data_IF_304593689385
#
_entry.id   IF_304593689385
#
_cell.length_a   1.000
_cell.length_b   1.000
_cell.length_c   1.000
_cell.angle_alpha   90.00
_cell.angle_beta   90.00
_cell.angle_gamma   90.00
#
_symmetry.space_group_name_H-M   'P 1'
#
loop_
_entity.id
_entity.type
_entity.pdbx_description
1 polymer ?
#
# COMPACT_ATOMS: atom_id res chain seq x y z
N UNK A 1 47.20 35.58 14.25
CA UNK A 1 46.90 36.03 13.75
C UNK A 1 48.19 35.44 12.70
N UNK A 2 47.78 35.16 11.06
CA UNK A 2 46.79 35.86 9.89
C UNK A 2 47.00 34.49 8.79
N UNK A 3 45.23 33.99 8.32
CA UNK A 3 44.82 33.71 7.06
C UNK A 3 45.89 33.47 5.96
N UNK A 4 45.50 32.02 5.91
CA UNK A 4 45.46 31.02 4.70
C UNK A 4 44.30 30.81 4.02
N UNK A 5 44.50 31.91 2.95
CA UNK A 5 43.19 30.93 1.96
C UNK A 5 43.61 31.25 0.51
N UNK A 6 43.65 29.76 0.10
CA UNK A 6 43.68 30.10 -1.94
C UNK A 6 43.90 28.31 -2.63
N UNK A 7 42.89 28.02 -2.72
CA UNK A 7 42.39 27.45 -3.88
C UNK A 7 43.49 26.13 -4.43
N UNK A 8 43.18 24.79 -4.42
CA UNK A 8 43.64 23.94 -5.52
C UNK A 8 42.23 23.47 -5.64
N UNK A 9 41.37 23.60 -7.14
CA UNK A 9 41.11 23.05 -7.59
C UNK A 9 42.10 22.53 -8.93
N UNK A 10 42.62 20.95 -8.41
CA UNK A 10 43.07 19.99 -10.11
C UNK A 10 41.93 19.02 -10.43
N UNK A 11 41.86 19.36 -11.72
CA UNK A 11 40.53 18.09 -12.26
C UNK A 11 41.17 17.13 -12.13
N UNK A 12 40.69 16.13 -12.82
CA UNK A 12 40.91 14.54 -12.72
C UNK A 12 38.98 14.22 -13.69
N UNK A 13 39.81 14.45 -15.73
CA UNK A 13 38.78 13.57 -16.34
C UNK A 13 38.69 12.31 -15.93
N UNK A 14 37.75 11.72 -15.63
CA UNK A 14 37.43 10.17 -16.55
C UNK A 14 35.83 10.13 -16.42
N UNK A 15 35.18 10.33 -17.49
CA UNK A 15 35.13 9.50 -18.84
C UNK A 15 34.16 8.09 -18.34
N UNK A 16 32.87 8.46 -19.55
CA UNK A 16 32.00 7.32 -19.56
C UNK A 16 31.13 8.43 -20.98
N UNK A 17 31.57 8.30 -22.02
CA UNK A 17 30.40 8.13 -23.49
C UNK A 17 29.34 8.22 -23.45
N UNK A 18 28.38 9.44 -23.41
CA UNK A 18 26.77 9.23 -23.75
C UNK A 18 26.82 9.26 -25.27
N UNK A 19 27.87 7.81 -25.97
CA UNK A 19 27.47 7.93 -27.35
C UNK A 19 26.66 5.98 -27.45
N UNK A 20 25.68 5.77 -27.47
CA UNK A 20 24.92 4.96 -28.18
C UNK A 20 23.50 4.41 -27.39
N UNK A 21 22.32 5.21 -27.28
CA UNK A 21 21.13 4.96 -27.81
C UNK A 21 20.05 5.56 -29.04
N UNK A 22 20.35 5.61 -29.89
CA UNK A 22 19.85 5.60 -31.14
C UNK A 22 18.98 3.84 -31.58
N UNK A 23 18.00 4.65 -31.90
CA UNK A 23 17.10 3.24 -32.13
C UNK A 23 16.80 2.21 -30.55
N UNK A 24 15.80 2.96 -30.36
CA UNK A 24 14.85 2.04 -29.54
C UNK A 24 13.64 1.83 -29.96
N UNK A 25 13.40 1.10 -30.80
CA UNK A 25 11.84 1.04 -31.74
C UNK A 25 10.48 0.14 -30.51
N UNK A 26 9.61 0.16 -30.82
CA UNK A 26 8.19 -0.38 -29.95
C UNK A 26 8.41 -1.25 -28.93
N UNK A 27 9.68 -2.06 -29.07
CA UNK A 27 9.73 -2.93 -28.22
C UNK A 27 10.52 -2.57 -26.64
N UNK A 28 10.86 -1.73 -26.97
CA UNK A 28 11.70 -0.94 -25.62
C UNK A 28 10.66 -0.49 -24.89
N UNK A 29 9.28 0.24 -24.84
CA UNK A 29 8.59 0.92 -24.63
C UNK A 29 7.85 -0.52 -23.90
N UNK A 30 8.11 -1.67 -24.01
CA UNK A 30 7.56 -3.24 -23.19
C UNK A 30 8.03 -3.22 -22.59
N UNK A 31 9.73 -2.85 -22.14
CA UNK A 31 10.24 -3.48 -21.06
C UNK A 31 10.35 -2.24 -20.27
N UNK A 32 9.95 -0.99 -20.43
CA UNK A 32 9.28 0.05 -19.12
C UNK A 32 7.77 -0.68 -18.26
N UNK A 33 7.46 -0.77 -19.50
CA UNK A 33 5.78 -1.24 -18.19
C UNK A 33 6.41 -2.49 -17.61
N UNK A 34 7.60 -3.15 -18.17
CA UNK A 34 7.70 -4.44 -16.77
C UNK A 34 8.74 -4.02 -15.50
N UNK A 35 9.24 -2.48 -15.40
CA UNK A 35 10.26 -1.98 -14.34
C UNK A 35 9.84 -1.45 -13.29
N UNK A 36 8.54 -1.12 -13.01
CA UNK A 36 8.26 -0.34 -11.52
C UNK A 36 6.58 -0.35 -11.18
N UNK A 37 6.05 -1.81 -11.94
CA UNK A 37 5.40 -2.63 -11.20
C UNK A 37 5.64 -3.41 -10.01
N UNK A 38 5.17 -2.54 -8.87
CA UNK A 38 5.40 -3.45 -7.57
C UNK A 38 4.09 -4.16 -7.91
N UNK A 39 3.93 -5.28 -8.37
CA UNK A 39 2.89 -6.29 -8.52
C UNK A 39 2.07 -6.23 -7.70
N UNK A 40 0.64 -5.83 -8.05
CA UNK A 40 -0.64 -5.51 -7.62
C UNK A 40 -0.39 -7.60 -6.39
N UNK A 41 -0.05 -7.36 -4.99
CA UNK A 41 0.41 -8.66 -4.31
C UNK A 41 -0.69 -9.89 -4.97
N UNK A 42 -0.42 -10.37 -5.98
CA UNK A 42 -0.96 -11.76 -6.43
C UNK A 42 -1.56 -12.62 -5.00
N UNK A 43 -2.79 -12.15 -5.29
CA UNK A 43 -3.77 -12.85 -4.28
C UNK A 43 -3.55 -14.25 -3.74
N UNK A 44 -2.71 -13.85 -2.06
CA UNK A 44 -1.98 -14.94 -1.33
C UNK A 44 -3.23 -15.49 -1.64
N UNK A 45 -3.08 -16.88 -1.48
CA UNK A 45 -3.91 -18.03 -0.95
C UNK A 45 -4.69 -17.92 0.10
N UNK A 46 -6.43 -17.91 0.19
CA UNK A 46 -7.25 -17.65 0.82
C UNK A 46 -7.27 -18.50 2.04
N UNK A 47 -6.25 -19.28 2.60
CA UNK A 47 -6.29 -20.42 2.82
C UNK A 47 -5.07 -19.57 4.36
N UNK A 48 -6.05 -19.95 5.63
CA UNK A 48 -4.86 -19.24 6.89
C UNK A 48 -4.83 -17.82 7.44
N UNK A 49 -5.95 -17.65 6.59
CA UNK A 49 -6.67 -15.95 8.19
C UNK A 49 -6.63 -16.12 9.36
N UNK A 50 -6.94 -16.97 9.84
CA UNK A 50 -7.08 -17.56 11.00
C UNK A 50 -6.44 -17.88 11.96
N UNK A 51 -5.06 -18.14 11.19
CA UNK A 51 -4.01 -18.25 12.18
C UNK A 51 -2.76 -16.99 12.23
N UNK A 52 -2.94 -16.60 11.15
CA UNK A 52 -2.21 -14.77 10.85
C UNK A 52 -2.85 -13.99 12.00
N UNK A 53 -4.81 -14.02 12.17
CA UNK A 53 -5.21 -13.23 13.11
C UNK A 53 -5.32 -13.52 14.58
N UNK A 54 -4.93 -14.67 14.78
CA UNK A 54 -4.50 -14.80 15.80
C UNK A 54 -4.23 -14.14 17.11
N UNK A 55 -3.71 -13.18 16.95
CA UNK A 55 -2.90 -12.32 17.81
C UNK A 55 -4.14 -11.18 18.17
N UNK A 56 -5.10 -11.21 17.38
CA UNK A 56 -6.26 -10.60 17.74
C UNK A 56 -7.27 -10.95 19.18
N UNK A 57 -7.14 -12.36 19.47
CA UNK A 57 -7.86 -12.86 20.40
C UNK A 57 -6.93 -12.81 21.73
N UNK A 58 -6.01 -11.99 21.87
CA UNK A 58 -5.05 -11.39 23.27
C UNK A 58 -5.78 -10.24 23.71
N UNK A 59 -6.95 -9.44 22.68
CA UNK A 59 -7.61 -8.51 23.11
C UNK A 59 -9.03 -8.98 24.27
N UNK A 60 -9.29 -8.51 25.15
CA UNK A 60 -10.83 -8.52 25.26
C UNK A 60 -12.11 -8.17 23.91
N UNK A 61 -13.14 -8.61 24.38
CA UNK A 61 -14.03 -8.55 22.92
C UNK A 61 -14.42 -7.43 22.38
N UNK A 62 -14.63 -6.71 23.81
CA UNK A 62 -15.20 -5.05 23.22
C UNK A 62 -14.09 -4.08 22.83
N UNK A 63 -12.88 -4.52 23.09
CA UNK A 63 -11.63 -3.75 22.62
C UNK A 63 -11.33 -4.13 21.23
N UNK A 64 -11.62 -5.53 21.07
CA UNK A 64 -11.20 -5.86 19.84
C UNK A 64 -12.14 -5.31 18.76
N UNK A 65 -13.29 -5.37 19.24
CA UNK A 65 -14.78 -4.40 18.14
C UNK A 65 -14.35 -2.98 17.91
N UNK A 66 -13.57 -2.32 19.19
CA UNK A 66 -13.38 -1.00 18.97
C UNK A 66 -11.99 -0.77 17.37
N UNK A 67 -10.97 -1.60 18.59
CA UNK A 67 -9.70 -1.76 17.29
C UNK A 67 -9.96 -2.28 15.39
N UNK A 68 -10.64 -3.13 15.59
CA UNK A 68 -11.57 -3.06 14.10
C UNK A 68 -12.14 -2.55 13.46
N UNK A 69 -12.84 -1.36 14.29
CA UNK A 69 -13.34 -0.15 13.65
C UNK A 69 -12.25 0.48 13.45
N UNK A 70 -11.62 1.09 14.30
CA UNK A 70 -10.54 2.03 13.78
C UNK A 70 -9.14 1.84 13.15
N UNK A 71 -9.17 0.13 12.62
CA UNK A 71 -8.25 -0.24 11.48
C UNK A 71 -9.39 -0.03 10.41
N UNK A 72 -10.61 0.08 10.37
CA UNK A 72 -11.34 0.64 9.26
C UNK A 72 -11.15 1.89 9.14
N UNK A 73 -11.13 2.72 9.87
CA UNK A 73 -11.26 3.65 9.65
C UNK A 73 -10.17 4.39 9.18
N UNK A 74 -8.63 3.86 9.33
CA UNK A 74 -7.48 4.16 8.89
C UNK A 74 -7.21 3.98 7.32
N UNK A 75 -8.27 2.31 6.76
CA UNK A 75 -8.55 1.62 5.36
C UNK A 75 -9.20 3.22 4.43
N UNK A 76 -9.83 3.93 5.22
CA UNK A 76 -11.07 4.88 4.81
C UNK A 76 -10.96 6.54 4.95
N UNK A 77 -9.47 6.30 5.16
CA UNK A 77 -8.24 7.29 5.14
C UNK A 77 -8.71 8.65 6.49
N UNK A 78 -9.11 7.84 7.35
CA UNK A 78 -8.79 8.48 9.15
C UNK A 78 -7.66 8.00 9.65
N UNK A 79 -7.46 8.16 11.21
CA UNK A 79 -6.59 7.86 11.83
C UNK A 79 -6.70 6.39 11.89
N UNK A 80 -5.45 6.15 11.79
CA UNK A 80 -5.21 4.32 12.12
C UNK A 80 -5.10 4.68 13.65
N UNK A 81 -5.24 3.45 14.43
CA UNK A 81 -4.72 3.28 15.59
C UNK A 81 -3.31 3.38 16.41
N UNK A 82 -3.45 4.03 17.42
CA UNK A 82 -2.10 4.33 17.59
C UNK A 82 -1.15 2.74 18.31
N UNK A 83 0.20 2.89 18.28
CA UNK A 83 0.88 1.67 19.16
C UNK A 83 0.53 1.99 20.51
N UNK A 84 1.06 3.44 20.67
CA UNK A 84 0.65 3.97 22.51
C UNK A 84 -0.62 3.21 23.26
N UNK A 85 -1.84 3.22 22.32
CA UNK A 85 -2.84 1.98 22.93
C UNK A 85 -2.79 1.11 23.73
N UNK A 86 -2.14 0.30 22.44
CA UNK A 86 -2.14 -1.24 22.43
C UNK A 86 -0.83 -2.07 23.22
N UNK A 87 0.44 -0.93 23.48
CA UNK A 87 2.19 -1.45 23.83
C UNK A 87 1.91 -2.26 25.39
N UNK A 88 0.81 -2.51 25.77
CA UNK A 88 1.01 -3.32 26.95
C UNK A 88 -0.07 -4.59 26.39
N UNK A 89 -0.19 -4.69 25.22
CA UNK A 89 -1.08 -6.12 25.04
C UNK A 89 0.14 -6.59 23.95
N UNK A 90 0.32 -5.71 22.84
CA UNK A 90 1.68 -6.16 21.82
C UNK A 90 2.78 -5.47 21.86
N UNK A 91 3.68 -6.39 21.42
CA UNK A 91 5.21 -5.73 21.43
C UNK A 91 4.95 -4.99 19.68
N UNK A 92 5.96 -4.41 19.09
CA UNK A 92 5.95 -3.40 18.00
C UNK A 92 5.97 -4.08 16.48
N UNK A 93 6.92 -5.20 16.38
CA UNK A 93 6.61 -6.36 15.73
C UNK A 93 5.28 -7.13 15.71
N UNK A 94 4.78 -7.62 16.41
CA UNK A 94 3.18 -8.06 16.68
C UNK A 94 1.90 -6.80 16.28
N UNK A 95 2.34 -5.79 16.94
CA UNK A 95 1.30 -4.41 16.39
C UNK A 95 1.62 -4.72 15.06
N UNK A 96 3.16 -4.45 14.03
CA UNK A 96 2.46 -4.11 12.73
C UNK A 96 2.00 -5.42 12.19
N UNK A 97 2.43 -6.41 12.43
CA UNK A 97 1.90 -7.82 11.66
C UNK A 97 -0.02 -7.84 12.42
N UNK A 98 -0.23 -7.54 13.21
CA UNK A 98 -1.76 -7.89 13.47
C UNK A 98 -2.43 -6.42 12.91
N UNK A 99 -1.98 -5.16 12.84
CA UNK A 99 -2.45 -4.42 11.76
C UNK A 99 -2.45 -4.25 10.18
N UNK A 100 -1.17 -4.88 10.16
CA UNK A 100 -1.08 -5.35 8.19
C UNK A 100 -1.71 -6.51 7.89
N UNK A 101 -2.02 -7.29 8.63
CA UNK A 101 -3.09 -8.84 8.52
C UNK A 101 -4.61 -8.55 8.44
N UNK A 102 -4.69 -7.44 9.82
CA UNK A 102 -5.90 -6.91 10.01
C UNK A 102 -6.53 -6.00 8.88
N UNK A 103 -5.66 -4.87 8.34
CA UNK A 103 -6.05 -4.50 7.02
C UNK A 103 -6.06 -5.27 5.79
N UNK A 104 -5.51 -6.35 5.67
CA UNK A 104 -5.26 -6.64 4.62
C UNK A 104 -6.60 -7.89 4.38
N UNK A 105 -7.06 -8.66 5.45
CA UNK A 105 -8.18 -8.93 5.53
C UNK A 105 -9.41 -8.44 5.22
N UNK A 106 -9.56 -7.47 5.52
CA UNK A 106 -11.22 -6.60 5.15
C UNK A 106 -10.89 -5.59 3.93
N UNK A 107 -9.48 -5.52 3.36
CA UNK A 107 -9.22 -4.99 2.05
C UNK A 107 -9.61 -6.39 0.73
N UNK A 108 -9.30 -7.45 1.41
CA UNK A 108 -9.62 -8.20 0.58
C UNK A 108 -11.35 -9.08 0.71
N UNK A 109 -11.39 -8.94 1.65
CA UNK A 109 -12.85 -9.52 2.02
C UNK A 109 -13.82 -8.44 1.27
N UNK A 110 -13.76 -6.92 1.44
CA UNK A 110 -14.58 -6.12 0.52
C UNK A 110 -13.99 -6.06 -1.09
N UNK A 111 -12.91 -6.42 -1.40
CA UNK A 111 -12.88 -6.36 -3.05
C UNK A 111 -13.00 -7.56 -3.60
N UNK A 112 -13.91 -8.94 -2.76
CA UNK A 112 -13.90 -9.80 -3.58
C UNK A 112 -15.49 -9.82 -3.60
N UNK A 113 -16.13 -8.67 -3.18
CA UNK A 113 -17.72 -8.84 -2.25
C UNK A 113 -18.20 -10.05 -1.75
N UNK A 114 -17.15 -10.73 -0.91
CA UNK A 114 -18.02 -12.21 -0.14
C UNK A 114 -18.94 -11.85 -0.09
N UNK A 115 -19.98 -13.25 0.10
CA UNK A 115 -20.94 -13.21 1.37
C UNK A 115 -20.46 -13.35 2.79
N UNK A 116 -21.47 -13.12 4.62
CA UNK A 116 -20.50 -12.69 5.66
C UNK A 116 -20.35 -14.31 5.90
N UNK A 117 -21.09 -15.29 4.88
CA UNK A 117 -20.35 -16.72 5.49
C UNK A 117 -19.35 -17.28 5.03
N UNK A 118 -18.92 -16.86 3.70
CA UNK A 118 -17.36 -17.01 3.10
C UNK A 118 -16.29 -16.03 3.67
N UNK A 119 -16.61 -14.87 4.14
CA UNK A 119 -15.88 -14.34 4.92
C UNK A 119 -15.83 -14.82 6.48
N UNK A 120 -16.05 -15.74 6.69
CA UNK A 120 -15.83 -16.76 7.68
C UNK A 120 -15.24 -17.66 7.65
N UNK A 121 -15.58 -18.41 6.49
CA UNK A 121 -14.80 -19.85 6.86
C UNK A 121 -13.10 -19.46 6.41
N UNK A 122 -12.45 -18.32 5.83
CA UNK A 122 -11.16 -18.13 6.59
C UNK A 122 -10.93 -18.15 7.74
N UNK A 123 -11.03 -17.57 8.64
CA UNK A 123 -11.08 -17.35 10.10
C UNK A 123 -11.64 -18.65 11.01
N UNK A 124 -12.21 -19.55 10.33
CA UNK A 124 -12.67 -20.98 11.57
C UNK A 124 -11.97 -21.39 12.53
N UNK A 125 -10.73 -21.32 12.21
CA UNK A 125 -9.18 -21.11 13.53
C UNK A 125 -9.36 -19.88 14.56
N UNK A 126 -10.07 -19.04 14.85
CA UNK A 126 -10.45 -18.30 15.40
C UNK A 126 -11.45 -18.60 16.10
N UNK A 127 -11.78 -18.02 17.64
CA UNK A 127 -12.71 -18.36 18.22
C UNK A 127 -14.38 -17.02 17.83
N UNK A 128 -15.23 -17.88 18.23
CA UNK A 128 -16.53 -17.36 17.87
C UNK A 128 -16.98 -16.09 18.10
N UNK A 129 -16.09 -15.72 18.70
CA UNK A 129 -16.66 -13.86 19.44
C UNK A 129 -15.80 -12.96 18.07
N UNK A 130 -14.43 -13.58 18.20
CA UNK A 130 -13.74 -12.82 17.16
C UNK A 130 -14.34 -12.97 15.39
N UNK A 131 -14.86 -13.66 15.50
CA UNK A 131 -15.72 -14.12 14.25
C UNK A 131 -17.27 -13.08 14.28
N UNK A 132 -17.45 -13.03 15.22
CA UNK A 132 -18.70 -11.93 15.68
C UNK A 132 -18.64 -10.99 15.40
N UNK A 133 -17.30 -10.19 15.89
CA UNK A 133 -17.17 -8.49 15.53
C UNK A 133 -16.31 -8.54 14.29
N UNK A 134 -15.62 -9.10 13.62
CA UNK A 134 -15.36 -9.17 12.29
C UNK A 134 -16.74 -8.93 11.20
N UNK A 135 -17.83 -9.74 11.48
CA UNK A 135 -19.16 -10.12 10.56
C UNK A 135 -19.80 -8.30 11.01
N UNK A 136 -19.79 -7.91 12.12
CA UNK A 136 -20.42 -6.83 12.58
C UNK A 136 -19.66 -5.94 11.84
N UNK A 137 -18.11 -5.70 12.27
CA UNK A 137 -17.88 -4.75 11.54
C UNK A 137 -17.91 -4.91 10.05
N UNK A 138 -18.35 -5.94 9.40
CA UNK A 138 -18.01 -6.15 8.16
C UNK A 138 -19.56 -5.51 7.39
N UNK A 139 -20.55 -5.98 8.41
CA UNK A 139 -22.28 -5.60 8.00
C UNK A 139 -22.24 -4.28 8.10
N UNK A 140 -21.36 -3.47 8.95
CA UNK A 140 -22.09 -1.99 9.01
C UNK A 140 -21.08 -1.17 8.30
N UNK A 141 -19.91 -1.37 7.62
CA UNK A 141 -18.51 -0.78 7.06
C UNK A 141 -18.31 -0.97 5.84
N UNK A 142 -18.68 -2.42 5.72
CA UNK A 142 -18.23 -2.59 4.08
C UNK A 142 -18.62 -1.86 2.66
N UNK A 143 -19.72 -0.71 2.87
CA UNK A 143 -19.83 0.24 1.61
C UNK A 143 -18.55 1.33 1.51
N UNK A 144 -18.35 1.99 2.99
CA UNK A 144 -17.36 2.40 3.44
C UNK A 144 -15.74 2.35 2.73
N UNK A 145 -15.77 1.02 3.12
CA UNK A 145 -14.33 0.49 2.68
C UNK A 145 -14.06 0.28 1.27
N UNK A 146 -15.09 -0.10 0.35
CA UNK A 146 -15.26 -0.21 -1.04
C UNK A 146 -15.27 0.93 -1.55
N UNK A 147 -15.60 2.11 -0.79
CA UNK A 147 -15.80 2.98 -1.74
C UNK A 147 -14.35 3.74 -1.32
N UNK A 148 -14.09 3.88 -0.36
CA UNK A 148 -12.64 4.39 -0.16
C UNK A 148 -11.41 3.78 -0.94
N UNK A 149 -11.71 1.96 -1.02
CA UNK A 149 -11.13 1.16 -1.92
C UNK A 149 -10.85 1.76 -3.45
N UNK A 150 -12.23 2.24 -4.03
CA UNK A 150 -11.58 2.62 -5.58
C UNK A 150 -12.09 4.06 -5.84
N UNK A 151 -11.86 5.11 -4.37
CA UNK A 151 -11.50 6.64 -4.63
C UNK A 151 -9.54 6.36 -4.58
N UNK A 152 -9.32 5.35 -3.95
CA UNK A 152 -7.83 5.56 -3.61
C UNK A 152 -7.36 4.83 -5.03
N UNK A 153 -7.81 4.21 -5.56
CA UNK A 153 -7.55 3.58 -6.77
C UNK A 153 -8.26 4.60 -8.08
N UNK A 154 -9.05 5.36 -8.08
CA UNK A 154 -9.04 5.87 -9.14
C UNK A 154 -8.25 7.51 -8.70
N UNK A 155 -7.94 8.10 -7.29
CA UNK A 155 -6.58 9.08 -7.29
C UNK A 155 -5.74 8.59 -7.65
N UNK A 156 -5.04 7.50 -7.75
CA UNK A 156 -3.91 6.38 -8.41
C UNK A 156 -3.82 6.88 -10.04
N UNK A 157 -4.93 6.40 -10.22
CA UNK A 157 -5.11 6.39 -11.70
C UNK A 157 -4.50 7.98 -12.79
N UNK A 158 -6.02 8.89 -11.69
CA UNK A 158 -6.07 10.28 -11.69
C UNK A 158 -4.40 10.48 -12.40
N UNK A 159 -3.28 10.30 -10.91
CA UNK A 159 -1.93 10.93 -10.52
C UNK A 159 -1.38 10.71 -12.05
N UNK A 160 -1.16 9.09 -11.95
CA UNK A 160 -0.36 8.45 -13.54
C UNK A 160 -0.99 8.99 -14.52
N UNK A 161 -2.15 9.40 -15.12
CA UNK A 161 -2.82 10.27 -16.11
C UNK A 161 -1.98 11.46 -16.41
N UNK A 162 -2.29 12.33 -15.40
CA UNK A 162 -1.84 13.49 -15.24
C UNK A 162 0.04 13.79 -15.48
N UNK A 163 0.70 12.88 -14.64
CA UNK A 163 2.24 12.59 -14.83
C UNK A 163 2.23 12.04 -16.66
N UNK A 164 1.31 11.41 -16.99
CA UNK A 164 1.85 11.13 -18.88
C UNK A 164 1.13 11.89 -19.37
N UNK A 165 0.28 13.05 -18.85
CA UNK A 165 0.03 14.49 -19.88
C UNK A 165 1.36 15.29 -19.83
N UNK A 166 1.36 15.97 -18.84
CA UNK A 166 2.77 16.58 -17.95
C UNK A 166 4.19 15.88 -19.26
N UNK A 167 4.54 14.27 -19.69
CA UNK A 167 5.56 13.88 -19.90
C UNK A 167 5.20 14.13 -21.72
N UNK A 168 3.94 14.19 -22.48
CA UNK A 168 3.71 14.00 -23.35
C UNK A 168 3.82 15.75 -23.93
N UNK A 169 3.69 16.66 -22.79
CA UNK A 169 3.01 17.82 -22.91
C UNK A 169 5.00 18.23 -22.88
N UNK A 170 5.74 17.84 -22.37
CA UNK A 170 7.39 17.99 -22.14
C UNK A 170 7.87 17.34 -23.63
N UNK A 171 7.61 16.61 -24.11
CA UNK A 171 8.22 15.81 -25.25
C UNK A 171 8.01 16.57 -26.24
N UNK A 172 6.56 17.43 -26.90
CA UNK A 172 6.15 17.99 -27.53
C UNK A 172 6.60 19.42 -28.06
N UNK A 173 6.73 20.12 -26.63
CA UNK A 173 7.56 21.28 -26.35
C UNK A 173 9.27 21.54 -27.14
N UNK A 174 9.88 20.08 -26.62
CA UNK A 174 10.98 19.66 -27.16
C UNK A 174 11.47 19.76 -28.19
N UNK A 175 10.42 18.60 -28.76
CA UNK A 175 10.64 18.65 -30.64
C UNK A 175 10.37 20.22 -31.03
N UNK A 176 9.33 20.92 -30.60
CA UNK A 176 9.15 21.86 -31.32
C UNK A 176 10.28 23.31 -31.27
N UNK A 177 11.15 22.81 -30.31
CA UNK A 177 12.33 23.81 -30.23
C UNK A 177 13.36 23.57 -30.39
N UNK A 178 13.56 22.14 -31.37
CA UNK A 178 14.63 21.67 -31.78
C UNK A 178 14.49 21.95 -33.22
N UNK A 179 13.92 22.34 -33.79
CA UNK A 179 13.51 22.96 -35.12
C UNK A 179 14.29 24.38 -35.25
#
# INVERSE_FOLDING_TARGET
MTRRRKRLYSGALIGRSLASARSRGPAAFAAFARGSGSRPPRVRSLNGWGRKMKLTEKLPAEERLKFFHKVIDGICGRAYPRYQDYNTIWNLTEWMEVLEQTSAYFKSTVAKDRSDEEALQPLDELSSDSQKAVVTCLKSRKHDIRHALIERTNGICSARLLDFDWQLKVRLTVSFLAV
#
